data_IF_019881241937
#
_entry.id   IF_019881241937
#
_cell.length_a   1.000
_cell.length_b   1.000
_cell.length_c   1.000
_cell.angle_alpha   90.00
_cell.angle_beta   90.00
_cell.angle_gamma   90.00
#
_symmetry.space_group_name_H-M   'P 1'
#
loop_
_entity.id
_entity.type
_entity.pdbx_description
1 polymer ?
#
# COMPACT_ATOMS: atom_id res chain seq x y z
N UNK A 1 -39.43 -27.46 0.88
CA UNK A 1 -39.39 -25.60 0.65
C UNK A 1 -38.83 -25.26 1.78
N UNK A 2 -37.80 -24.41 1.40
CA UNK A 2 -36.96 -24.21 3.07
C UNK A 2 -37.61 -22.42 2.67
N UNK A 3 -38.26 -22.57 3.94
CA UNK A 3 -38.69 -20.68 4.06
C UNK A 3 -37.64 -19.89 3.66
N UNK A 4 -37.53 -19.00 2.16
CA UNK A 4 -36.33 -18.19 2.08
C UNK A 4 -36.14 -16.76 2.03
N UNK A 5 -36.54 -16.64 3.27
CA UNK A 5 -36.76 -15.18 3.86
C UNK A 5 -36.11 -15.30 4.49
N UNK A 6 -35.52 -14.09 4.08
CA UNK A 6 -33.98 -13.83 5.01
C UNK A 6 -34.33 -12.12 5.46
N UNK A 7 -34.89 -12.24 7.19
CA UNK A 7 -35.15 -10.91 7.39
C UNK A 7 -33.86 -10.38 8.29
N UNK A 8 -34.16 -9.09 7.70
CA UNK A 8 -32.82 -8.08 7.82
C UNK A 8 -32.85 -7.83 9.79
N UNK A 9 -31.33 -7.93 9.89
CA UNK A 9 -31.50 -7.81 11.61
C UNK A 9 -31.36 -6.51 11.73
N UNK A 10 -30.84 -5.68 11.12
CA UNK A 10 -30.56 -4.14 11.17
C UNK A 10 -29.32 -4.19 12.33
N UNK A 11 -28.46 -4.74 12.11
CA UNK A 11 -26.83 -4.35 12.59
C UNK A 11 -25.86 -3.90 11.88
N UNK A 12 -24.55 -3.00 12.36
CA UNK A 12 -23.42 -2.98 11.36
C UNK A 12 -22.61 -4.39 11.44
N UNK A 13 -22.10 -4.24 10.48
CA UNK A 13 -20.76 -5.37 10.94
C UNK A 13 -19.35 -4.50 11.27
N UNK A 14 -19.10 -5.03 12.40
CA UNK A 14 -17.66 -4.02 12.58
C UNK A 14 -16.49 -4.81 13.21
N UNK A 15 -15.81 -4.84 13.26
CA UNK A 15 -14.37 -5.65 13.16
C UNK A 15 -15.29 -7.93 12.91
N UNK A 16 -16.09 -7.73 12.40
CA UNK A 16 -16.60 -8.99 12.08
C UNK A 16 -17.57 -9.09 12.73
N UNK A 17 -18.10 -8.13 13.81
CA UNK A 17 -19.36 -8.20 14.73
C UNK A 17 -20.44 -7.83 14.42
N UNK A 18 -21.70 -8.61 14.11
CA UNK A 18 -22.98 -7.97 14.19
C UNK A 18 -22.93 -6.78 15.29
N UNK A 19 -23.27 -5.73 15.58
CA UNK A 19 -23.50 -4.59 16.04
C UNK A 19 -24.56 -3.73 16.25
N UNK A 20 -25.11 -3.72 17.04
CA UNK A 20 -26.81 -2.72 17.23
C UNK A 20 -26.34 -1.26 17.83
N UNK A 21 -26.86 -0.39 17.89
CA UNK A 21 -26.98 0.55 18.35
C UNK A 21 -28.32 1.13 19.17
N UNK A 22 -28.46 1.61 20.11
CA UNK A 22 -29.33 2.50 21.27
C UNK A 22 -30.44 3.24 20.36
N UNK A 23 -30.23 3.72 19.10
CA UNK A 23 -30.72 4.14 18.40
C UNK A 23 -31.46 3.26 16.99
N UNK A 24 -32.01 3.63 16.52
CA UNK A 24 -32.68 2.81 15.51
C UNK A 24 -33.16 3.81 14.61
N UNK A 25 -33.61 3.55 13.06
CA UNK A 25 -34.53 4.43 12.43
C UNK A 25 -35.31 3.41 11.67
N UNK A 26 -36.30 3.80 11.05
CA UNK A 26 -37.33 2.40 10.22
C UNK A 26 -36.97 2.95 8.46
N UNK A 27 -37.20 1.80 8.29
CA UNK A 27 -36.96 1.73 6.38
C UNK A 27 -38.09 2.13 6.16
N UNK A 28 -38.24 2.97 4.68
CA UNK A 28 -39.47 3.20 3.78
C UNK A 28 -39.46 2.09 2.54
N UNK A 29 -39.82 0.69 2.41
CA UNK A 29 -39.44 0.51 1.59
C UNK A 29 -40.85 0.82 0.38
N UNK A 30 -40.26 0.80 -0.66
CA UNK A 30 -41.50 0.48 -1.82
C UNK A 30 -42.85 -0.22 -1.65
N UNK A 31 -42.24 -1.58 -1.25
CA UNK A 31 -43.30 -2.53 -1.14
C UNK A 31 -43.07 -3.54 0.25
N UNK A 32 -44.15 -4.10 0.83
CA UNK A 32 -43.56 -5.03 2.18
C UNK A 32 -43.66 -4.63 3.49
N UNK A 33 -43.06 -5.29 4.54
CA UNK A 33 -43.04 -4.73 5.67
C UNK A 33 -41.28 -3.40 6.07
N UNK A 34 -41.81 -2.44 6.82
CA UNK A 34 -40.26 -2.21 7.04
C UNK A 34 -40.12 -2.40 8.12
N UNK A 35 -38.61 -2.21 8.10
CA UNK A 35 -37.42 -3.01 9.08
C UNK A 35 -36.63 -1.64 10.26
N UNK A 36 -36.19 -2.03 10.87
CA UNK A 36 -35.81 -1.40 12.10
C UNK A 36 -34.16 -1.19 11.60
N UNK A 37 -33.78 -0.38 11.59
CA UNK A 37 -32.05 -0.32 11.31
C UNK A 37 -30.81 0.43 12.43
N UNK A 38 -29.95 0.26 12.68
CA UNK A 38 -29.26 0.69 13.66
C UNK A 38 -28.64 2.10 12.88
N UNK A 39 -28.47 3.62 13.77
CA UNK A 39 -27.93 4.57 13.63
C UNK A 39 -26.28 4.53 13.70
N UNK A 40 -26.02 4.88 13.03
CA UNK A 40 -24.08 5.00 12.87
C UNK A 40 -24.12 6.08 13.91
N UNK A 41 -22.89 6.10 14.78
CA UNK A 41 -21.96 7.63 15.44
C UNK A 41 -20.82 7.38 14.66
N UNK A 42 -20.11 8.79 15.57
CA UNK A 42 -18.70 9.16 15.23
C UNK A 42 -17.97 7.94 15.66
N UNK A 43 -18.21 7.86 16.97
CA UNK A 43 -17.49 7.02 18.13
C UNK A 43 -17.94 5.36 17.35
N UNK A 44 -18.11 5.22 16.48
CA UNK A 44 -19.11 3.94 15.72
C UNK A 44 -17.38 3.78 14.50
N UNK A 45 -18.17 4.45 13.48
CA UNK A 45 -17.03 5.04 12.54
C UNK A 45 -15.34 4.77 12.56
N UNK A 46 -15.19 5.56 14.20
CA UNK A 46 -13.85 5.50 14.40
C UNK A 46 -13.45 4.21 14.96
N UNK A 47 -14.19 3.30 15.32
CA UNK A 47 -13.94 2.23 16.05
C UNK A 47 -14.09 1.07 14.71
N UNK A 48 -14.53 1.36 13.55
CA UNK A 48 -14.28 0.24 12.48
C UNK A 48 -13.35 0.74 11.51
N UNK A 49 -13.17 2.00 11.79
CA UNK A 49 -11.47 3.02 11.14
C UNK A 49 -10.42 2.04 11.96
N UNK A 50 -10.24 2.03 13.13
CA UNK A 50 -9.14 1.38 13.98
C UNK A 50 -8.91 0.09 13.78
N UNK A 51 -10.12 -1.03 13.94
CA UNK A 51 -10.36 -2.14 13.38
C UNK A 51 -10.05 -2.51 11.76
N UNK A 52 -10.31 -1.70 11.17
CA UNK A 52 -9.31 -1.76 9.76
C UNK A 52 -7.72 -1.46 9.71
N UNK A 53 -7.63 -0.71 10.62
CA UNK A 53 -6.07 -0.71 10.57
C UNK A 53 -5.74 -1.85 11.04
N UNK A 54 -5.85 -2.16 12.12
CA UNK A 54 -5.50 -3.49 12.83
C UNK A 54 -5.70 -4.73 11.84
N UNK A 55 -6.37 -4.84 11.24
CA UNK A 55 -6.23 -5.67 10.22
C UNK A 55 -5.90 -5.68 8.96
N UNK A 56 -5.13 -4.63 8.61
CA UNK A 56 -4.37 -4.17 7.50
C UNK A 56 -3.18 -4.71 7.38
N UNK A 57 -2.53 -5.33 8.58
CA UNK A 57 -0.88 -5.92 8.39
C UNK A 57 -1.37 -7.35 7.88
N UNK A 58 -2.24 -8.26 9.12
CA UNK A 58 -2.97 -9.56 8.06
C UNK A 58 -3.47 -9.76 6.79
N UNK A 59 -4.10 -8.92 6.16
CA UNK A 59 -4.65 -9.00 4.94
C UNK A 59 -3.91 -8.27 3.93
N UNK A 60 -2.68 -7.46 4.38
CA UNK A 60 -1.67 -7.01 3.13
C UNK A 60 -0.61 -8.18 2.89
N UNK A 61 -0.40 -9.18 3.75
CA UNK A 61 0.07 -10.12 3.84
C UNK A 61 -0.03 -11.59 3.78
N UNK A 62 -1.37 -11.18 2.78
CA UNK A 62 -1.75 -12.52 1.80
C UNK A 62 -1.38 -12.48 0.89
N UNK A 63 -1.19 -14.02 0.39
CA UNK A 63 -1.28 -14.03 -0.73
C UNK A 63 -1.89 -13.62 -2.09
N UNK A 64 -1.18 -13.69 -3.49
CA UNK A 64 -2.31 -13.49 -4.21
C UNK A 64 -3.49 -14.04 -4.61
N UNK A 65 -3.37 -15.61 -4.45
CA UNK A 65 -4.31 -16.60 -4.31
C UNK A 65 -5.22 -16.45 -3.38
N UNK A 66 -5.30 -15.92 -1.99
CA UNK A 66 -5.72 -16.04 -1.14
C UNK A 66 -6.82 -14.69 -1.51
N UNK A 67 -6.13 -13.39 -1.50
CA UNK A 67 -6.96 -12.77 -2.31
C UNK A 67 -8.01 -12.77 -3.29
N UNK A 68 -7.51 -13.75 -3.76
CA UNK A 68 -8.83 -13.83 -5.28
C UNK A 68 -9.83 -14.64 -5.06
N UNK A 69 -9.20 -15.49 -4.22
CA UNK A 69 -9.91 -16.51 -3.17
C UNK A 69 -11.24 -16.19 -2.79
N UNK A 70 -10.71 -15.02 -1.87
CA UNK A 70 -11.65 -14.32 -0.97
C UNK A 70 -12.98 -13.35 -1.95
N UNK A 71 -12.70 -12.85 -3.11
CA UNK A 71 -13.18 -12.02 -4.18
C UNK A 71 -14.17 -13.05 -4.61
N UNK A 72 -13.82 -14.38 -4.71
CA UNK A 72 -14.63 -15.45 -5.48
C UNK A 72 -15.93 -15.96 -4.39
N UNK A 73 -14.95 -16.41 -3.15
CA UNK A 73 -16.00 -16.42 -2.57
C UNK A 73 -16.50 -15.68 -2.02
N UNK A 74 -16.77 -14.47 -1.96
CA UNK A 74 -17.79 -13.46 -1.71
C UNK A 74 -18.98 -13.46 -2.81
N UNK A 75 -18.44 -13.30 -4.50
CA UNK A 75 -19.44 -13.65 -5.61
C UNK A 75 -20.60 -14.75 -4.94
N UNK A 76 -19.91 -15.84 -4.90
CA UNK A 76 -20.33 -16.95 -4.90
C UNK A 76 -21.56 -17.37 -3.88
N UNK A 77 -20.68 -16.25 -2.30
CA UNK A 77 -22.02 -16.31 -1.19
C UNK A 77 -23.28 -15.50 -1.74
N UNK A 78 -23.03 -14.28 -2.63
CA UNK A 78 -23.93 -13.42 -2.97
C UNK A 78 -24.92 -14.27 -3.93
N UNK A 79 -24.36 -15.09 -5.21
CA UNK A 79 -25.32 -15.89 -6.25
C UNK A 79 -26.18 -16.77 -5.24
N UNK A 80 -25.58 -17.43 -3.73
CA UNK A 80 -25.83 -18.66 -3.48
C UNK A 80 -27.21 -17.78 -2.18
N UNK A 81 -27.60 -16.54 -1.91
CA UNK A 81 -28.59 -15.37 -1.16
C UNK A 81 -29.21 -14.91 -2.54
N UNK A 82 -28.63 -14.98 -3.53
CA UNK A 82 -29.44 -14.35 -5.06
C UNK A 82 -30.73 -14.18 -5.25
N UNK A 83 -31.87 -15.32 -4.88
CA UNK A 83 -33.10 -15.04 -4.59
C UNK A 83 -34.05 -13.66 -3.36
N UNK A 84 -33.26 -14.07 -2.01
CA UNK A 84 -33.38 -13.59 -0.98
C UNK A 84 -32.91 -11.81 -1.16
N UNK A 85 -31.78 -11.38 -1.52
CA UNK A 85 -31.19 -10.22 -2.23
C UNK A 85 -32.46 -9.91 -3.42
N UNK A 86 -32.22 -10.59 -4.34
CA UNK A 86 -33.26 -9.53 -4.96
C UNK A 86 -34.88 -9.72 -4.19
N UNK A 87 -35.37 -10.28 -3.17
CA UNK A 87 -36.77 -10.32 -2.77
C UNK A 87 -36.39 -8.68 -1.79
N UNK A 88 -35.35 -8.72 -1.04
CA UNK A 88 -35.59 -7.68 -0.25
C UNK A 88 -34.97 -6.10 -1.28
N UNK A 89 -34.28 -6.22 -2.11
CA UNK A 89 -34.11 -5.39 -3.11
C UNK A 89 -35.10 -4.68 -3.86
N UNK A 90 -36.34 -5.76 -4.50
CA UNK A 90 -37.27 -5.03 -5.03
C UNK A 90 -38.33 -4.76 -3.88
N UNK A 91 -38.70 -5.24 -2.86
CA UNK A 91 -39.00 -4.61 -1.86
C UNK A 91 -38.46 -3.31 -1.25
N UNK A 92 -37.16 -2.99 -1.34
CA UNK A 92 -36.72 -1.54 -1.23
C UNK A 92 -37.03 -0.29 -2.06
N UNK A 93 -36.20 -1.07 -2.78
CA UNK A 93 -35.95 -0.25 -3.95
C UNK A 93 -37.25 0.53 -5.10
N UNK A 94 -38.39 -0.82 -5.16
CA UNK A 94 -39.27 -0.79 -6.31
C UNK A 94 -38.61 -1.21 -7.67
N UNK A 95 -37.60 -1.67 -7.86
CA UNK A 95 -37.19 -2.34 -8.74
C UNK A 95 -37.34 -3.71 -9.32
N UNK A 96 -37.62 -3.86 -10.63
CA UNK A 96 -38.26 -4.98 -11.24
C UNK A 96 -37.25 -6.11 -10.93
N UNK A 97 -37.96 -7.17 -10.16
CA UNK A 97 -36.79 -8.43 -10.18
C UNK A 97 -35.52 -8.50 -11.46
N UNK A 98 -35.97 -8.43 -12.22
CA UNK A 98 -35.17 -8.90 -13.69
C UNK A 98 -33.81 -7.87 -13.61
N UNK A 99 -34.39 -6.41 -13.38
CA UNK A 99 -32.92 -5.86 -13.04
C UNK A 99 -32.58 -5.67 -12.11
N UNK A 100 -32.91 -5.63 -10.75
CA UNK A 100 -31.94 -6.57 -9.93
C UNK A 100 -31.34 -7.84 -9.57
N UNK A 101 -31.44 -8.86 -10.71
CA UNK A 101 -30.78 -10.04 -11.27
C UNK A 101 -29.79 -9.43 -11.63
N UNK A 102 -29.95 -8.41 -12.81
CA UNK A 102 -28.82 -8.20 -13.80
C UNK A 102 -27.70 -7.44 -13.26
N UNK A 103 -28.11 -6.86 -11.93
CA UNK A 103 -27.23 -6.18 -11.20
C UNK A 103 -26.12 -6.77 -10.39
N UNK A 104 -26.86 -7.70 -10.08
CA UNK A 104 -26.21 -9.30 -9.11
C UNK A 104 -25.33 -9.53 -9.85
N UNK A 105 -25.81 -10.23 -11.30
CA UNK A 105 -24.54 -10.30 -12.45
C UNK A 105 -23.85 -9.63 -12.39
N UNK A 106 -24.02 -8.23 -12.90
CA UNK A 106 -22.96 -7.65 -12.80
C UNK A 106 -21.72 -7.43 -11.82
N UNK A 107 -22.32 -7.43 -10.69
CA UNK A 107 -21.87 -7.48 -8.90
C UNK A 107 -20.32 -8.43 -9.26
N UNK A 108 -20.79 -9.91 -9.02
CA UNK A 108 -20.33 -10.64 -8.53
C UNK A 108 -19.73 -11.02 -10.13
N UNK A 109 -19.95 -10.85 -11.45
CA UNK A 109 -18.84 -11.16 -12.80
C UNK A 109 -17.74 -9.85 -12.39
N UNK A 110 -17.75 -8.89 -11.55
CA UNK A 110 -16.69 -7.46 -11.51
C UNK A 110 -16.12 -8.55 -10.48
N UNK A 111 -16.35 -8.83 -9.77
CA UNK A 111 -15.79 -9.81 -8.23
C UNK A 111 -14.70 -10.68 -9.16
N UNK A 112 -15.39 -11.58 -9.93
CA UNK A 112 -14.50 -12.64 -10.09
C UNK A 112 -13.49 -12.05 -11.56
N UNK A 113 -13.24 -10.95 -12.11
CA UNK A 113 -13.02 -10.10 -12.95
C UNK A 113 -11.79 -9.59 -12.33
N UNK A 114 -12.07 -8.97 -11.39
CA UNK A 114 -10.90 -8.55 -10.48
C UNK A 114 -9.73 -9.74 -9.39
N UNK A 115 -11.19 -10.81 -9.78
CA UNK A 115 -10.12 -12.59 -8.86
C UNK A 115 -8.95 -12.63 -10.07
N UNK A 116 -9.20 -13.10 -11.46
CA UNK A 116 -8.31 -12.66 -12.49
C UNK A 116 -7.52 -12.28 -12.69
N UNK A 117 -7.37 -10.56 -12.56
CA UNK A 117 -6.45 -9.88 -12.82
C UNK A 117 -5.59 -9.98 -11.14
N UNK A 118 -5.57 -10.32 -10.36
CA UNK A 118 -5.06 -10.39 -9.37
C UNK A 118 -3.95 -11.42 -9.71
N UNK A 119 -4.71 -12.82 -9.88
CA UNK A 119 -3.78 -14.06 -10.19
C UNK A 119 -3.08 -14.26 -11.49
N UNK A 120 -3.45 -12.95 -12.23
CA UNK A 120 -2.61 -12.82 -13.92
C UNK A 120 -1.43 -11.87 -13.22
N UNK A 121 -1.69 -11.09 -12.07
CA UNK A 121 -0.96 -9.98 -11.81
C UNK A 121 -0.99 -9.05 -12.44
N UNK A 122 -1.52 -9.06 -13.18
CA UNK A 122 -2.02 -7.50 -14.14
C UNK A 122 -2.24 -6.22 -13.22
N UNK A 123 -2.36 -6.03 -11.90
CA UNK A 123 -2.49 -5.53 -10.90
C UNK A 123 -0.99 -4.50 -10.64
N UNK A 124 -0.32 -5.51 -11.26
CA UNK A 124 0.96 -5.11 -10.54
C UNK A 124 1.68 -3.89 -11.50
N UNK A 125 0.97 -3.97 -12.35
CA UNK A 125 1.66 -2.85 -13.74
C UNK A 125 3.22 -2.75 -13.89
N UNK A 126 3.09 -3.85 -14.11
CA UNK A 126 4.71 -4.33 -14.24
C UNK A 126 5.24 -3.56 -15.83
N UNK A 127 6.17 -2.62 -15.82
CA UNK A 127 6.54 -2.29 -16.98
C UNK A 127 8.26 -2.15 -17.08
N UNK A 128 8.71 -2.45 -18.18
CA UNK A 128 9.80 -2.63 -18.15
C UNK A 128 10.68 -1.44 -18.98
N UNK A 129 11.45 -0.86 -17.90
CA UNK A 129 11.70 0.28 -19.32
C UNK A 129 13.55 -0.08 -19.13
N UNK A 130 13.71 0.01 -20.62
CA UNK A 130 14.82 -0.55 -20.80
C UNK A 130 15.64 0.52 -21.01
N UNK A 131 17.38 0.34 -20.80
CA UNK A 131 18.34 1.27 -20.74
C UNK A 131 17.75 2.11 -22.21
N UNK A 132 18.45 3.34 -21.78
CA UNK A 132 18.25 4.05 -23.03
C UNK A 132 19.55 3.80 -23.71
N UNK A 133 19.79 3.39 -24.92
CA UNK A 133 20.79 2.92 -25.62
C UNK A 133 21.98 3.79 -25.65
N UNK A 134 21.89 4.94 -25.84
CA UNK A 134 23.18 5.84 -26.21
C UNK A 134 23.37 6.64 -24.43
N UNK A 135 22.57 6.41 -23.52
CA UNK A 135 22.87 7.10 -21.98
C UNK A 135 24.65 6.60 -21.91
N UNK A 136 25.29 7.00 -21.90
CA UNK A 136 26.63 7.19 -21.23
C UNK A 136 26.87 6.89 -19.89
N UNK A 137 27.31 5.36 -19.52
CA UNK A 137 27.26 5.16 -17.73
C UNK A 137 27.55 6.27 -17.37
N UNK A 138 27.38 6.76 -16.13
CA UNK A 138 28.57 7.51 -14.99
C UNK A 138 29.71 6.98 -14.98
N UNK A 139 30.79 7.51 -15.06
CA UNK A 139 31.92 7.26 -14.63
C UNK A 139 31.93 6.78 -13.36
N UNK A 140 32.17 5.65 -12.35
CA UNK A 140 32.44 5.14 -11.20
C UNK A 140 34.07 5.32 -11.13
N UNK A 141 34.71 6.17 -10.12
CA UNK A 141 36.15 5.96 -9.38
C UNK A 141 36.54 4.34 -8.90
N UNK A 142 37.61 3.86 -9.38
CA UNK A 142 37.43 2.47 -8.92
C UNK A 142 37.62 2.17 -7.64
N UNK A 143 37.34 3.18 -6.53
CA UNK A 143 37.34 3.33 -5.02
C UNK A 143 36.31 3.30 -4.44
N UNK A 144 34.92 3.67 -5.24
CA UNK A 144 33.40 4.18 -4.56
C UNK A 144 32.84 2.68 -4.21
N UNK A 145 32.15 2.61 -3.23
CA UNK A 145 31.09 1.80 -3.49
C UNK A 145 30.18 2.14 -4.32
N UNK A 146 28.69 1.28 -4.78
CA UNK A 146 27.92 1.53 -5.70
C UNK A 146 26.86 2.05 -5.14
N UNK A 147 27.14 2.34 -3.24
CA UNK A 147 25.95 3.18 -2.61
C UNK A 147 26.55 5.08 -2.45
N UNK A 148 27.68 4.88 -2.66
CA UNK A 148 28.68 6.48 -3.00
C UNK A 148 28.14 6.72 -4.14
N UNK A 149 28.44 6.16 -4.58
CA UNK A 149 27.93 6.45 -6.58
C UNK A 149 26.75 7.16 -6.81
N UNK A 150 25.82 6.32 -6.36
CA UNK A 150 24.24 6.43 -6.20
C UNK A 150 23.97 7.43 -5.54
N UNK A 151 24.54 7.89 -3.89
CA UNK A 151 24.44 9.75 -3.83
C UNK A 151 25.23 10.07 -4.37
N UNK A 152 26.43 10.55 -4.74
CA UNK A 152 27.04 11.43 -5.64
C UNK A 152 26.04 11.92 -6.96
N UNK A 153 25.76 10.72 -7.44
CA UNK A 153 24.99 10.72 -8.78
C UNK A 153 23.70 11.15 -8.83
N UNK A 154 22.78 11.16 -7.70
CA UNK A 154 21.89 11.74 -6.85
C UNK A 154 21.77 13.25 -6.59
N UNK A 155 23.23 13.20 -5.49
CA UNK A 155 23.40 14.63 -5.40
C UNK A 155 23.63 15.39 -6.78
N UNK A 156 24.67 15.06 -7.48
CA UNK A 156 25.03 16.23 -8.54
C UNK A 156 23.55 16.70 -9.70
N UNK A 157 22.80 15.23 -9.46
CA UNK A 157 21.33 15.21 -10.46
C UNK A 157 20.10 16.77 -9.47
N UNK A 158 20.17 16.44 -8.41
CA UNK A 158 19.03 17.20 -6.91
C UNK A 158 20.19 19.04 -7.73
N UNK A 159 21.00 19.13 -7.51
CA UNK A 159 21.75 19.99 -7.32
C UNK A 159 21.60 20.80 -8.29
N UNK A 160 21.33 20.41 -9.64
CA UNK A 160 20.82 21.09 -10.97
C UNK A 160 19.11 21.77 -10.72
N UNK A 161 18.43 20.84 -9.90
CA UNK A 161 17.03 21.37 -10.14
C UNK A 161 16.79 22.08 -9.41
N UNK A 162 16.28 23.80 -10.19
CA UNK A 162 15.12 24.66 -9.68
C UNK A 162 14.05 24.64 -8.71
N UNK A 163 14.21 25.65 -8.12
CA UNK A 163 12.76 25.57 -7.52
C UNK A 163 11.95 25.62 -8.63
N UNK A 164 10.41 24.46 -8.10
CA UNK A 164 9.21 24.39 -8.76
C UNK A 164 8.20 24.90 -7.38
N UNK A 165 6.98 25.54 -7.86
CA UNK A 165 5.82 25.69 -7.45
C UNK A 165 4.91 24.41 -6.63
N UNK A 166 4.55 24.99 -5.78
CA UNK A 166 3.90 23.97 -4.72
C UNK A 166 2.40 24.08 -5.07
N UNK A 167 1.73 23.19 -4.38
CA UNK A 167 0.22 23.25 -4.94
C UNK A 167 -0.65 24.05 -3.89
N UNK A 168 -0.22 24.52 -2.93
CA UNK A 168 -0.95 25.47 -1.47
C UNK A 168 0.21 25.41 -0.59
N UNK A 169 0.05 26.51 0.08
CA UNK A 169 1.17 27.37 1.06
C UNK A 169 1.46 25.87 2.44
N UNK A 170 0.24 25.59 2.76
CA UNK A 170 0.02 24.21 3.35
C UNK A 170 1.24 23.02 3.07
N UNK A 171 0.91 23.03 2.05
CA UNK A 171 1.79 21.78 1.40
C UNK A 171 3.38 22.31 1.64
N UNK A 172 3.43 23.43 1.34
CA UNK A 172 4.69 24.18 0.81
C UNK A 172 5.59 24.13 2.18
N UNK A 173 4.65 24.81 3.47
CA UNK A 173 5.00 24.55 4.86
C UNK A 173 5.31 23.52 5.58
N UNK A 174 4.60 22.50 5.05
CA UNK A 174 4.81 21.51 5.54
C UNK A 174 6.30 20.25 4.81
N UNK A 175 6.73 20.80 4.14
CA UNK A 175 7.65 19.76 3.08
C UNK A 175 9.26 20.13 4.25
N UNK A 176 8.79 21.68 4.07
CA UNK A 176 10.01 22.48 5.27
C UNK A 176 10.22 22.13 6.34
N UNK A 177 8.63 21.98 6.71
CA UNK A 177 9.69 21.30 8.26
C UNK A 177 9.69 20.26 8.83
N UNK A 178 9.11 19.30 7.27
CA UNK A 178 9.55 17.74 7.50
C UNK A 178 11.07 17.64 7.05
N UNK A 179 11.15 18.27 6.34
CA UNK A 179 12.92 18.31 5.89
C UNK A 179 14.03 19.00 7.07
N UNK A 180 12.57 19.98 7.49
CA UNK A 180 14.02 20.40 8.64
C UNK A 180 14.16 19.63 10.09
N UNK A 181 12.92 18.77 10.17
CA UNK A 181 13.02 17.68 11.26
C UNK A 181 13.42 16.65 10.73
N UNK A 182 14.04 16.09 9.45
CA UNK A 182 14.95 15.15 9.12
C UNK A 182 16.56 15.17 9.48
N UNK A 183 16.78 17.34 8.86
CA UNK A 183 17.88 17.55 8.95
C UNK A 183 18.58 17.06 10.42
N UNK A 184 17.40 17.82 11.36
CA UNK A 184 17.42 17.58 12.68
C UNK A 184 17.75 16.13 13.63
N UNK A 185 17.09 15.03 12.95
CA UNK A 185 17.44 13.83 12.95
C UNK A 185 18.58 13.15 14.21
N UNK A 186 18.82 12.21 14.66
CA UNK A 186 20.28 12.05 14.88
C UNK A 186 21.04 10.59 14.03
N UNK A 187 21.63 10.82 13.53
CA UNK A 187 22.20 9.61 12.54
C UNK A 187 22.00 9.89 11.10
N UNK A 188 21.00 10.76 11.08
CA UNK A 188 20.79 11.33 9.83
C UNK A 188 21.92 12.56 9.39
N UNK A 189 22.44 12.27 7.96
CA UNK A 189 23.25 13.20 7.19
C UNK A 189 22.26 13.63 6.18
N UNK A 190 22.87 15.25 6.08
CA UNK A 190 22.32 15.78 5.23
C UNK A 190 23.61 15.91 3.61
N UNK A 191 22.45 15.53 2.43
CA UNK A 191 23.42 15.02 0.84
C UNK A 191 23.22 16.52 0.22
N UNK A 192 22.11 16.77 -0.08
CA UNK A 192 21.63 18.13 -0.23
C UNK A 192 20.77 18.80 0.46
N UNK A 193 21.07 20.04 0.55
CA UNK A 193 19.74 20.93 1.71
C UNK A 193 19.96 22.58 0.77
N UNK A 194 18.44 22.54 0.69
CA UNK A 194 18.04 24.02 -0.29
C UNK A 194 17.33 24.74 0.86
N UNK A 195 17.24 25.90 0.16
CA UNK A 195 16.28 27.02 1.53
C UNK A 195 15.11 27.46 0.30
N UNK A 196 14.03 26.91 0.20
CA UNK A 196 13.04 27.29 -0.60
C UNK A 196 12.30 28.33 -0.19
N UNK A 197 11.93 28.80 -1.17
CA UNK A 197 11.12 30.78 -0.84
C UNK A 197 9.74 30.66 -1.33
N UNK A 198 9.05 31.42 -0.68
CA UNK A 198 7.86 31.50 -0.87
C UNK A 198 7.24 30.01 -0.62
N UNK A 199 6.02 29.62 -2.03
CA UNK A 199 5.11 28.49 -2.04
C UNK A 199 6.16 28.11 -2.89
N UNK A 200 7.61 27.36 -2.82
CA UNK A 200 7.89 26.54 -3.64
C UNK A 200 8.88 25.29 -2.68
N UNK A 201 9.02 24.41 -3.90
CA UNK A 201 9.92 23.36 -3.46
C UNK A 201 10.88 23.14 -3.78
N UNK A 202 12.48 22.31 -3.17
CA UNK A 202 13.36 22.58 -3.68
C UNK A 202 13.82 21.15 -3.13
N UNK A 203 14.42 20.30 -3.83
CA UNK A 203 15.29 19.46 -3.20
C UNK A 203 16.12 19.15 -2.26
N UNK A 204 15.43 17.91 -1.29
CA UNK A 204 16.16 17.87 -0.17
C UNK A 204 16.55 16.22 -0.03
N UNK A 205 17.75 15.78 0.21
CA UNK A 205 18.16 14.61 0.36
C UNK A 205 19.11 14.19 1.60
N UNK A 206 18.74 13.26 2.26
CA UNK A 206 19.30 13.13 3.02
C UNK A 206 20.27 11.70 3.15
N UNK A 207 20.77 11.32 3.85
CA UNK A 207 21.37 9.75 4.35
C UNK A 207 21.24 9.35 5.86
N UNK A 208 20.63 8.37 5.61
CA UNK A 208 21.03 7.46 7.36
C UNK A 208 21.57 6.28 6.76
N UNK A 209 21.87 5.12 8.23
CA UNK A 209 22.00 3.74 8.08
C UNK A 209 21.09 2.82 8.45
N UNK A 210 20.90 1.34 8.35
CA UNK A 210 19.64 0.91 8.64
C UNK A 210 19.42 0.54 10.38
N UNK A 211 20.86 0.98 10.73
CA UNK A 211 20.04 0.91 12.05
C UNK A 211 19.40 1.76 12.87
N UNK A 212 19.95 3.25 12.04
CA UNK A 212 19.18 4.27 12.66
C UNK A 212 17.80 4.48 12.16
N UNK A 213 17.18 3.85 11.11
CA UNK A 213 16.43 3.56 10.61
C UNK A 213 15.06 2.39 11.43
N UNK A 214 15.87 1.40 11.79
CA UNK A 214 15.45 0.48 13.02
C UNK A 214 14.64 1.08 14.71
N UNK A 215 15.86 2.63 14.60
CA UNK A 215 15.60 3.07 15.88
C UNK A 215 14.52 3.84 15.62
N UNK A 216 14.24 4.30 14.50
CA UNK A 216 13.25 5.86 14.76
C UNK A 216 11.60 5.40 13.73
N UNK A 217 10.70 5.45 13.85
CA UNK A 217 9.55 5.26 13.25
C UNK A 217 9.14 6.67 12.36
N UNK A 218 9.88 7.89 12.64
CA UNK A 218 9.40 9.29 12.23
C UNK A 218 10.39 9.26 11.32
N UNK A 219 11.47 8.32 10.68
CA UNK A 219 12.33 8.27 9.21
C UNK A 219 11.17 7.65 8.66
N UNK A 220 10.13 6.64 8.58
CA UNK A 220 9.19 6.29 7.68
C UNK A 220 8.30 7.13 7.64
N UNK A 221 7.33 8.41 8.51
CA UNK A 221 6.66 8.75 7.94
C UNK A 221 6.94 9.72 6.25
N UNK A 222 6.08 10.20 5.90
CA UNK A 222 5.46 10.57 4.69
C UNK A 222 5.99 11.83 4.93
N UNK A 223 6.73 12.88 3.74
CA UNK A 223 6.85 13.93 3.68
C UNK A 223 6.43 14.33 2.51
N UNK A 224 5.25 14.82 2.39
CA UNK A 224 5.07 15.51 0.82
C UNK A 224 5.85 16.77 0.51
N UNK A 225 6.49 16.62 -0.76
CA UNK A 225 7.70 17.17 -1.34
C UNK A 225 8.95 16.41 -2.01
N UNK A 226 9.38 17.46 -2.58
CA UNK A 226 10.84 16.90 -3.06
C UNK A 226 11.96 16.48 -1.99
N UNK A 227 11.79 15.69 -0.88
CA UNK A 227 12.19 15.24 -0.07
C UNK A 227 12.57 13.95 -0.26
N UNK A 228 13.55 13.26 0.04
CA UNK A 228 14.14 11.98 -0.21
C UNK A 228 15.51 11.54 0.91
N UNK A 229 16.02 10.25 1.38
CA UNK A 229 16.18 8.97 1.90
C UNK A 229 17.22 8.42 1.80
N UNK A 230 18.44 8.48 1.35
CA UNK A 230 18.94 7.15 1.17
C UNK A 230 19.17 6.31 2.54
N UNK A 231 19.17 4.99 1.92
CA UNK A 231 19.24 4.11 3.77
C UNK A 231 20.24 3.30 3.12
N UNK A 232 21.60 3.22 3.80
CA UNK A 232 22.90 2.36 3.60
C UNK A 232 22.39 1.38 4.11
N UNK A 233 22.43 0.36 3.63
CA UNK A 233 22.13 -1.34 4.50
C UNK A 233 23.69 -1.62 3.53
N UNK A 234 23.84 -3.02 4.92
CA UNK A 234 25.83 -3.92 4.50
C UNK A 234 25.27 -4.53 3.85
N UNK A 235 24.17 -5.23 3.42
CA UNK A 235 23.91 -6.64 2.25
C UNK A 235 22.62 -6.21 2.04
N UNK A 236 22.36 -7.46 0.99
CA UNK A 236 20.90 -7.50 0.79
C UNK A 236 20.14 -8.13 1.45
N UNK A 237 20.70 -8.87 3.07
CA UNK A 237 19.20 -9.11 3.27
C UNK A 237 19.27 -7.88 4.38
N UNK A 238 19.76 -7.12 4.54
CA UNK A 238 19.02 -5.71 5.59
C UNK A 238 18.52 -5.09 4.51
N UNK A 239 18.55 -4.80 3.56
CA UNK A 239 17.85 -4.73 2.68
C UNK A 239 16.37 -5.11 2.84
N UNK A 240 16.29 -6.20 2.79
CA UNK A 240 14.95 -6.95 2.84
C UNK A 240 14.37 -6.95 3.82
N UNK A 241 15.05 -6.87 5.44
CA UNK A 241 14.92 -6.27 6.69
C UNK A 241 13.83 -4.42 6.32
N UNK A 242 14.67 -3.98 5.65
CA UNK A 242 14.40 -2.73 5.30
C UNK A 242 12.79 -2.10 5.16
N UNK A 243 12.68 -2.74 3.67
CA UNK A 243 11.98 -3.17 2.61
C UNK A 243 10.43 -4.01 3.52
N UNK A 244 10.62 -4.45 4.28
CA UNK A 244 9.26 -5.14 5.48
C UNK A 244 9.27 -4.22 6.18
N UNK A 245 9.72 -3.29 6.76
CA UNK A 245 9.59 -1.65 7.76
C UNK A 245 8.90 -1.11 6.76
N UNK A 246 9.01 -0.94 6.02
CA UNK A 246 8.31 0.08 4.87
C UNK A 246 6.79 0.12 4.57
N UNK A 247 5.96 1.20 4.46
CA UNK A 247 4.66 1.64 4.85
C UNK A 247 4.29 1.17 3.31
N UNK A 248 3.46 1.38 2.60
CA UNK A 248 3.07 1.24 1.31
C UNK A 248 3.36 2.56 0.44
N UNK A 249 3.83 2.20 -0.27
CA UNK A 249 4.19 3.28 -1.37
C UNK A 249 3.51 2.83 -2.91
N UNK A 250 3.06 4.12 -3.86
CA UNK A 250 2.77 4.54 -4.86
C UNK A 250 3.50 3.30 -5.91
N UNK A 251 5.09 4.14 -5.80
CA UNK A 251 5.86 3.07 -6.84
C UNK A 251 7.31 2.49 -6.06
N UNK A 252 7.67 1.11 -6.38
CA UNK A 252 8.87 0.40 -6.18
C UNK A 252 9.91 0.28 -7.63
N UNK A 253 11.60 1.22 -7.81
CA UNK A 253 12.26 0.89 -8.51
C UNK A 253 13.19 -0.14 -8.14
N UNK A 254 13.36 -1.21 -8.81
CA UNK A 254 14.59 -2.28 -8.63
C UNK A 254 15.61 -1.27 -9.56
N UNK A 255 16.54 -0.96 -9.15
CA UNK A 255 17.90 -0.38 -9.95
C UNK A 255 18.68 -1.75 -9.89
N UNK A 256 19.08 -2.57 -10.84
CA UNK A 256 20.18 -3.54 -10.70
C UNK A 256 21.07 -3.42 -11.91
N UNK A 257 21.81 -4.40 -11.74
CA UNK A 257 22.96 -4.81 -12.80
C UNK A 257 21.94 -6.75 -13.06
N UNK A 258 23.14 -7.50 -14.00
CA UNK A 258 22.88 -8.55 -14.07
C UNK A 258 22.94 -9.21 -13.10
N UNK A 259 24.23 -9.02 -12.04
CA UNK A 259 24.66 -9.71 -11.34
C UNK A 259 23.77 -9.99 -9.76
N UNK A 260 22.66 -8.84 -9.84
CA UNK A 260 21.82 -8.35 -8.65
C UNK A 260 20.48 -9.55 -8.77
N UNK A 261 20.10 -10.24 -10.48
CA UNK A 261 19.12 -11.00 -10.51
C UNK A 261 18.43 -11.59 -9.02
N UNK A 262 19.46 -12.58 -8.39
CA UNK A 262 19.00 -13.11 -7.29
C UNK A 262 18.27 -11.85 -6.05
N UNK A 263 19.24 -11.02 -5.92
CA UNK A 263 18.75 -10.61 -4.87
C UNK A 263 16.94 -9.67 -5.10
N UNK A 264 17.16 -8.97 -6.68
CA UNK A 264 15.81 -8.66 -7.23
C UNK A 264 15.15 -9.59 -7.24
N UNK A 265 14.68 -11.12 -7.30
CA UNK A 265 13.96 -12.24 -7.27
C UNK A 265 13.46 -12.31 -5.78
N UNK A 266 14.60 -12.06 -4.93
CA UNK A 266 14.04 -12.04 -3.42
C UNK A 266 13.41 -11.11 -2.52
N UNK A 267 13.67 -9.70 -3.17
CA UNK A 267 12.57 -8.70 -2.98
C UNK A 267 11.59 -8.45 -3.48
N UNK A 268 11.19 -8.89 -5.06
CA UNK A 268 9.85 -8.84 -5.51
C UNK A 268 8.77 -8.99 -5.28
N UNK A 269 8.78 -10.28 -4.58
CA UNK A 269 7.43 -10.32 -3.48
C UNK A 269 7.06 -9.20 -2.51
N UNK A 270 8.02 -8.59 -1.80
CA UNK A 270 8.04 -7.50 -0.97
C UNK A 270 7.68 -6.26 -1.73
N UNK A 271 8.15 -5.71 -3.05
CA UNK A 271 8.18 -5.03 -3.81
C UNK A 271 6.45 -4.94 -3.97
N UNK A 272 5.76 -6.08 -4.10
CA UNK A 272 4.56 -6.42 -4.84
C UNK A 272 3.51 -6.11 -4.05
N UNK A 273 4.13 -6.29 -3.06
CA UNK A 273 3.10 -5.74 -1.37
C UNK A 273 3.05 -4.70 -1.23
N UNK A 274 4.38 -3.72 -1.32
CA UNK A 274 4.09 -2.45 -0.61
C UNK A 274 3.95 -1.40 -2.02
N UNK A 275 4.17 -1.41 -2.76
CA UNK A 275 3.83 -0.72 -4.10
C UNK A 275 2.81 -1.70 -5.26
N UNK A 276 1.84 -0.68 -5.60
CA UNK A 276 1.09 -0.92 -6.89
C UNK A 276 1.85 -0.77 -8.15
N UNK A 277 3.26 -0.40 -8.44
CA UNK A 277 3.72 -0.10 -9.59
C UNK A 277 5.24 -0.48 -8.29
N UNK A 278 5.43 -1.41 -9.71
CA UNK A 278 7.32 -2.20 -9.56
C UNK A 278 7.87 -1.76 -11.05
N UNK A 279 8.79 -1.23 -11.15
CA UNK A 279 9.81 -0.61 -11.99
C UNK A 279 11.22 -1.62 -12.03
N UNK A 280 11.48 -2.45 -12.71
CA UNK A 280 12.32 -3.13 -13.24
C UNK A 280 13.52 -2.29 -13.73
N UNK A 281 14.89 -1.58 -13.32
CA UNK A 281 15.27 -0.51 -14.09
C UNK A 281 16.67 -1.48 -13.99
N UNK A 282 17.21 -1.86 -15.12
CA UNK A 282 18.53 -2.79 -15.65
C UNK A 282 19.30 -1.43 -16.28
N UNK A 283 21.01 -1.27 -15.46
CA UNK A 283 22.23 -0.63 -15.99
C UNK A 283 22.46 -1.61 -16.87
N UNK A 284 22.93 -1.35 -18.28
CA UNK A 284 23.70 -1.82 -19.49
C UNK A 284 25.04 -2.16 -18.64
N UNK A 285 25.92 -3.44 -18.62
CA UNK A 285 27.17 -3.68 -18.25
C UNK A 285 28.29 -3.01 -19.56
N UNK A 286 28.51 -2.18 -19.77
CA UNK A 286 29.27 -1.12 -21.12
C UNK A 286 29.85 -2.70 -22.14
N UNK A 287 29.88 -4.01 -21.58
CA UNK A 287 30.54 -5.16 -22.29
C UNK A 287 29.62 -5.80 -23.27
N UNK A 288 30.48 -5.70 -24.71
CA UNK A 288 29.52 -6.12 -25.39
C UNK A 288 29.28 -7.80 -25.82
N UNK A 289 28.69 -8.56 -24.90
CA UNK A 289 28.37 -9.96 -24.87
C UNK A 289 26.89 -9.89 -25.53
N UNK A 290 26.82 -10.84 -26.76
CA UNK A 290 25.98 -11.11 -27.45
C UNK A 290 24.96 -11.92 -27.07
N UNK A 291 23.55 -12.04 -27.51
CA UNK A 291 22.83 -12.98 -26.83
C UNK A 291 22.60 -12.58 -24.86
N UNK A 292 21.49 -11.45 -25.23
CA UNK A 292 20.55 -10.85 -24.40
C UNK A 292 19.20 -12.34 -23.59
N UNK A 293 20.02 -12.66 -22.42
CA UNK A 293 18.87 -13.31 -21.93
C UNK A 293 17.96 -12.95 -21.46
N UNK A 294 16.56 -13.22 -21.87
CA UNK A 294 15.40 -12.95 -21.14
C UNK A 294 15.33 -13.29 -19.68
N UNK A 295 15.10 -12.32 -18.48
CA UNK A 295 15.12 -12.99 -17.29
C UNK A 295 14.54 -14.35 -17.14
N UNK A 296 14.95 -14.82 -16.62
CA UNK A 296 14.57 -16.49 -16.00
C UNK A 296 13.74 -16.02 -14.75
N UNK A 297 12.54 -15.98 -15.45
CA UNK A 297 11.29 -16.31 -14.06
C UNK A 297 9.91 -15.25 -14.50
N UNK A 298 10.05 -14.74 -15.46
CA UNK A 298 9.17 -13.85 -15.48
C UNK A 298 7.90 -14.35 -16.56
N UNK A 299 7.75 -15.29 -16.99
CA UNK A 299 6.37 -15.87 -17.72
C UNK A 299 6.58 -17.35 -17.21
N UNK A 300 7.66 -17.89 -16.05
CA UNK A 300 7.37 -19.34 -15.81
C UNK A 300 7.31 -19.68 -14.14
N UNK A 301 6.96 -18.19 -13.21
CA UNK A 301 6.44 -18.63 -12.02
C UNK A 301 5.37 -19.14 -12.04
N UNK A 302 5.21 -20.21 -12.34
CA UNK A 302 3.97 -21.29 -11.75
C UNK A 302 4.59 -21.81 -10.59
N UNK A 303 4.64 -21.75 -9.03
CA UNK A 303 5.18 -22.48 -8.07
C UNK A 303 4.22 -23.74 -8.26
N UNK A 304 4.23 -25.20 -8.35
CA UNK A 304 3.93 -26.22 -7.50
C UNK A 304 3.75 -25.56 -6.25
N UNK A 305 2.37 -25.84 -5.44
CA UNK A 305 2.40 -25.47 -4.20
C UNK A 305 2.84 -26.38 -3.48
N UNK A 306 3.78 -26.90 -2.77
CA UNK A 306 3.90 -28.16 -1.57
C UNK A 306 3.61 -28.24 -0.75
N UNK A 307 1.67 -29.29 -0.56
CA UNK A 307 0.99 -28.48 0.67
C UNK A 307 1.42 -29.40 2.04
N UNK A 308 2.68 -29.67 2.16
CA UNK A 308 3.81 -30.35 2.87
C UNK A 308 4.64 -29.76 4.36
N UNK A 309 4.50 -28.09 3.46
CA UNK A 309 5.67 -27.20 4.08
C UNK A 309 4.68 -26.44 5.27
N UNK A 310 5.21 -26.46 6.71
CA UNK A 310 4.70 -26.06 7.74
C UNK A 310 4.90 -24.20 7.55
N UNK A 311 4.04 -22.97 7.85
CA UNK A 311 4.38 -22.19 8.10
C UNK A 311 5.52 -21.75 9.26
N UNK A 312 6.41 -20.79 9.08
CA UNK A 312 7.44 -20.43 10.58
C UNK A 312 6.72 -19.75 11.33
N UNK A 313 6.81 -20.46 12.28
CA UNK A 313 6.12 -20.65 13.77
C UNK A 313 6.49 -19.19 14.14
N UNK A 314 5.30 -17.84 14.53
CA UNK A 314 5.70 -16.82 14.88
C UNK A 314 5.70 -17.16 16.51
N UNK A 315 6.96 -16.09 16.85
CA UNK A 315 7.53 -16.15 18.18
C UNK A 315 6.58 -15.24 19.24
N UNK A 316 6.13 -16.11 20.19
CA UNK A 316 5.07 -15.76 21.20
C UNK A 316 5.89 -14.40 21.57
N UNK A 317 4.61 -13.50 22.18
CA UNK A 317 4.72 -12.21 21.68
C UNK A 317 5.09 -12.03 23.49
N UNK A 318 6.05 -11.33 24.31
CA UNK A 318 5.79 -10.73 25.64
C UNK A 318 4.39 -10.33 26.42
N UNK A 319 3.71 -10.31 27.58
CA UNK A 319 2.52 -9.81 27.64
C UNK A 319 2.65 -8.16 28.47
N UNK A 320 2.49 -7.69 27.27
CA UNK A 320 1.50 -6.02 27.67
C UNK A 320 1.26 -5.68 28.91
N UNK A 321 2.05 -5.72 30.19
CA UNK A 321 1.86 -4.41 31.39
C UNK A 321 1.23 -3.13 31.45
N UNK A 322 0.72 -2.99 32.28
CA UNK A 322 -0.52 -1.73 32.05
C UNK A 322 0.28 -0.66 32.26
N UNK A 323 -0.07 0.28 31.74
CA UNK A 323 0.42 1.87 32.18
C UNK A 323 1.81 2.28 31.37
N UNK A 324 1.24 2.90 30.49
CA UNK A 324 2.13 4.22 29.80
C UNK A 324 0.60 5.27 29.11
N UNK A 325 0.82 6.58 30.30
CA UNK A 325 -0.32 7.52 29.55
C UNK A 325 0.00 8.17 27.89
N UNK A 326 -0.52 7.85 26.97
CA UNK A 326 0.02 8.70 26.05
C UNK A 326 -0.67 10.57 25.94
N UNK A 327 -0.08 11.54 25.87
CA UNK A 327 -0.57 12.61 26.11
C UNK A 327 -1.70 13.05 24.34
N UNK A 328 -2.56 13.39 24.94
CA UNK A 328 -3.69 14.11 24.40
C UNK A 328 -3.40 15.30 23.47
N UNK A 329 -3.33 15.10 21.95
CA UNK A 329 -3.44 15.87 20.73
C UNK A 329 -4.79 16.61 20.67
N UNK A 330 -5.43 17.43 21.32
CA UNK A 330 -6.69 18.31 20.57
C UNK A 330 -6.57 18.81 19.51
N UNK A 331 -6.86 18.71 18.62
CA UNK A 331 -7.16 19.14 17.39
C UNK A 331 -8.81 20.22 17.41
N UNK A 332 -8.39 21.31 17.61
CA UNK A 332 -9.76 21.95 17.28
C UNK A 332 -9.77 22.53 16.15
N UNK A 333 -10.57 22.28 15.01
CA UNK A 333 -11.09 22.87 14.41
C UNK A 333 -12.66 23.73 14.24
N UNK A 334 -12.35 24.76 14.60
CA UNK A 334 -13.45 25.76 14.52
C UNK A 334 -13.66 25.74 12.84
N UNK A 335 -14.50 24.91 11.94
CA UNK A 335 -15.19 25.36 11.22
C UNK A 335 -16.08 26.78 11.13
N UNK A 336 -15.59 28.03 10.63
CA UNK A 336 -16.67 28.86 10.31
C UNK A 336 -16.39 29.48 8.93
N UNK A 337 -17.30 28.84 7.62
CA UNK A 337 -17.63 29.85 6.44
C UNK A 337 -18.45 30.34 6.83
N UNK A 338 -19.18 30.93 6.01
CA UNK A 338 -20.34 32.19 6.21
C UNK A 338 -21.64 31.64 5.01
#
# INVERSE_FOLDING_TARGET
MLDQTFPPHGKHLVAGEWVASDRTFRSEPATGDAHDFSVGTPERVDRACEAAEDAFPTYANTSREERAAFLDAIADEIEARGDAITAIGTSETGLPDARLQGERGRTTGQLRLFASHIREGACLDRRHDGALPDRQPLQMDDGDTDADALRDAAKAALEQMGPQTMLTDGIAATCKSGAAAMAEHRGVTSVVVTDPVERSGTPFLFEADAETWFGSDELSEEVFGPVGLILRCKDAAEVEKVARTMQGQLTVTLQMDDGDTDAARALLPLAERKAGRVLPHRRGSGRRDGARRPLPGVDECRHPVDPARPAPGLLPEPPRGADARRPEVRSRHESRYP
#
